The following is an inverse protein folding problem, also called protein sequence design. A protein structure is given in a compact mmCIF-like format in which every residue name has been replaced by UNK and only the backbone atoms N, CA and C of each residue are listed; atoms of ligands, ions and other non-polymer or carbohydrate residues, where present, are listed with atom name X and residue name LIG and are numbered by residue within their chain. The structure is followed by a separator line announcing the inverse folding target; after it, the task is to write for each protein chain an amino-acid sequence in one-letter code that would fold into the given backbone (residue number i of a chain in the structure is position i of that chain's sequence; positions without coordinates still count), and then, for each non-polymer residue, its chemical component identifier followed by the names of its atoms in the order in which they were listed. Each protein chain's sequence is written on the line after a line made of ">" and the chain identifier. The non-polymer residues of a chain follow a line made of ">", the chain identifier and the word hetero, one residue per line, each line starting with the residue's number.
data_IF_743644451011
#
_entry.id   IF_743644451011
#
_cell.length_a   1.000
_cell.length_b   1.000
_cell.length_c   1.000
_cell.angle_alpha   90.00
_cell.angle_beta   90.00
_cell.angle_gamma   90.00
#
_symmetry.space_group_name_H-M   'P 1'
#
loop_
_entity.id
_entity.type
_entity.pdbx_description
1 polymer ?
#
# COMPACT_ATOMS: atom_id res chain seq x y z
N UNK A 1 -11.54 -2.87 32.31
CA UNK A 1 -10.05 -2.03 31.33
C UNK A 1 -9.33 -2.59 31.98
N UNK A 2 -8.16 -2.75 31.02
CA UNK A 2 -6.96 -3.86 31.75
C UNK A 2 -6.01 -2.27 32.69
N UNK A 3 -5.60 -2.90 33.64
CA UNK A 3 -4.83 -1.78 34.85
C UNK A 3 -3.79 -1.96 34.00
N UNK A 4 -3.08 -0.77 33.82
CA UNK A 4 -1.36 -1.16 33.31
C UNK A 4 -0.40 -0.32 34.66
N UNK A 5 0.44 -1.27 35.16
CA UNK A 5 1.55 -0.92 36.18
C UNK A 5 2.75 -0.36 35.49
N UNK A 6 2.65 1.06 35.75
CA UNK A 6 3.62 1.76 34.87
C UNK A 6 4.82 2.16 36.50
N UNK A 7 6.09 1.68 36.13
CA UNK A 7 7.26 2.11 36.82
C UNK A 7 7.35 3.64 37.21
N UNK A 8 6.73 4.46 36.26
CA UNK A 8 6.98 5.89 36.33
C UNK A 8 6.44 6.78 36.23
N UNK A 9 5.88 7.81 36.50
CA UNK A 9 4.96 8.79 36.14
C UNK A 9 5.80 10.28 35.72
N UNK A 10 5.62 10.52 34.87
CA UNK A 10 6.42 11.78 34.00
C UNK A 10 5.77 12.60 33.40
N UNK A 11 4.20 12.64 34.31
CA UNK A 11 2.81 13.85 34.04
C UNK A 11 2.48 13.93 32.92
N UNK A 12 2.70 12.96 31.94
CA UNK A 12 1.97 11.96 30.79
C UNK A 12 0.77 11.34 31.02
N UNK A 13 -0.35 11.61 30.16
CA UNK A 13 -1.61 10.94 30.19
C UNK A 13 -1.50 9.54 29.26
N UNK A 14 -0.45 8.72 29.72
CA UNK A 14 -0.05 7.46 28.92
C UNK A 14 -1.22 6.36 29.10
N UNK A 15 -1.82 6.42 30.48
CA UNK A 15 -2.56 4.98 30.07
C UNK A 15 -4.26 5.63 29.76
N UNK A 16 -4.61 7.31 29.44
CA UNK A 16 -5.23 7.63 28.40
C UNK A 16 -5.45 6.76 26.80
N UNK A 17 -3.88 6.85 26.10
CA UNK A 17 -3.15 6.54 25.10
C UNK A 17 -3.15 5.07 25.07
N UNK A 18 -2.69 3.98 26.23
CA UNK A 18 -3.15 2.93 26.52
C UNK A 18 -4.55 1.92 26.61
N UNK A 19 -5.77 2.86 26.67
CA UNK A 19 -7.00 2.60 26.41
C UNK A 19 -7.25 2.89 25.30
N UNK A 20 -6.66 3.25 23.97
CA UNK A 20 -7.27 3.27 22.96
C UNK A 20 -6.06 3.04 21.64
N UNK A 21 -5.00 1.94 22.62
CA UNK A 21 -4.18 1.29 21.75
C UNK A 21 -4.98 -0.03 20.88
N UNK A 22 -4.97 -0.24 19.88
CA UNK A 22 -5.50 -1.12 19.25
C UNK A 22 -4.93 -2.52 19.83
N UNK A 23 -5.20 -3.70 19.11
CA UNK A 23 -5.60 -4.94 19.85
C UNK A 23 -3.76 -5.52 19.34
N UNK A 24 -3.63 -6.38 20.05
CA UNK A 24 -2.35 -7.25 19.55
C UNK A 24 -2.37 -7.79 17.69
N UNK A 25 -3.50 -8.48 17.76
CA UNK A 25 -3.67 -8.69 16.56
C UNK A 25 -4.14 -7.73 15.63
N UNK A 26 -4.53 -6.42 15.91
CA UNK A 26 -4.45 -5.37 14.91
C UNK A 26 -3.26 -4.72 14.46
N UNK A 27 -2.26 -5.06 15.50
CA UNK A 27 -0.66 -4.69 15.12
C UNK A 27 -0.04 -5.45 14.29
N UNK A 28 -0.11 -7.13 14.26
CA UNK A 28 0.13 -7.85 13.58
C UNK A 28 -0.28 -7.43 12.22
N UNK A 29 -1.57 -7.39 11.94
CA UNK A 29 -1.97 -6.95 10.89
C UNK A 29 -1.10 -5.65 10.26
N UNK A 30 -1.36 -4.98 10.64
CA UNK A 30 -0.30 -3.42 10.22
C UNK A 30 1.13 -3.88 9.93
N UNK A 31 1.48 -4.53 11.14
CA UNK A 31 2.75 -4.70 10.70
C UNK A 31 3.44 -5.68 9.47
N UNK A 32 2.67 -6.90 9.13
CA UNK A 32 2.81 -7.38 7.76
C UNK A 32 2.51 -6.58 6.70
N UNK A 33 1.50 -6.00 6.63
CA UNK A 33 1.33 -4.74 5.83
C UNK A 33 2.71 -4.33 5.15
N UNK A 34 3.48 -3.43 6.32
CA UNK A 34 4.29 -2.79 6.57
C UNK A 34 5.85 -3.52 6.23
N UNK A 35 5.73 -4.82 6.07
CA UNK A 35 6.84 -5.91 5.89
C UNK A 35 6.64 -6.44 4.66
N UNK A 36 5.52 -6.23 3.49
CA UNK A 36 5.37 -6.75 2.60
C UNK A 36 5.72 -5.18 1.71
N UNK A 37 5.80 -3.94 2.26
CA UNK A 37 5.86 -2.91 1.36
C UNK A 37 7.50 -2.67 1.62
N UNK A 38 8.40 -3.44 2.24
CA UNK A 38 9.73 -3.70 2.88
C UNK A 38 10.77 -3.69 1.28
N UNK A 39 10.04 -4.27 0.83
CA UNK A 39 10.85 -4.83 -0.51
C UNK A 39 10.86 -3.52 -1.71
N UNK A 40 12.47 -3.10 -1.79
CA UNK A 40 12.28 -2.20 -2.90
C UNK A 40 11.45 -2.32 -4.25
N UNK A 41 11.77 -3.99 -4.70
CA UNK A 41 11.30 -3.83 -5.73
C UNK A 41 9.46 -4.17 -5.75
N UNK A 42 9.17 -4.65 -4.83
CA UNK A 42 7.47 -4.74 -5.19
C UNK A 42 6.69 -2.78 -4.48
N UNK A 43 7.78 -2.36 -3.77
CA UNK A 43 7.31 -1.28 -3.74
C UNK A 43 7.39 -0.28 -4.76
N UNK A 44 8.28 -0.48 -5.63
CA UNK A 44 8.61 0.46 -7.16
C UNK A 44 7.05 -0.09 -7.88
N UNK A 45 6.93 -1.11 -7.83
CA UNK A 45 5.99 -1.64 -8.47
C UNK A 45 4.32 -1.32 -7.82
N UNK A 46 4.36 -0.79 -6.95
CA UNK A 46 2.62 -0.67 -5.91
C UNK A 46 2.71 1.56 -6.62
N UNK A 47 4.18 2.26 -6.55
CA UNK A 47 4.43 3.18 -7.13
C UNK A 47 4.08 3.41 -8.45
N UNK A 48 3.91 2.45 -9.09
CA UNK A 48 3.60 2.49 -10.28
C UNK A 48 1.97 2.34 -11.01
N UNK A 49 1.57 1.19 -9.55
CA UNK A 49 0.35 1.04 -9.88
C UNK A 49 -0.67 2.33 -8.99
N UNK A 50 0.01 3.03 -8.16
CA UNK A 50 -0.78 4.19 -7.87
C UNK A 50 -0.68 5.32 -8.69
N UNK A 51 -0.18 4.96 -10.10
CA UNK A 51 -0.36 5.98 -10.82
C UNK A 51 -1.00 5.54 -12.29
N UNK A 52 -1.06 4.08 -12.50
CA UNK A 52 -1.35 4.27 -13.37
C UNK A 52 -2.04 2.37 -13.47
N UNK A 53 -2.62 2.06 -14.73
CA UNK A 53 -3.13 0.76 -14.47
C UNK A 53 -2.49 -0.40 -15.36
N UNK A 54 -1.81 -1.31 -15.23
CA UNK A 54 -0.62 -1.59 -16.18
C UNK A 54 -1.25 -3.65 -15.87
N UNK A 55 -0.51 -3.95 -16.91
CA UNK A 55 -0.30 -5.59 -16.78
C UNK A 55 1.25 -5.77 -16.71
N UNK A 56 1.19 -7.26 -16.52
CA UNK A 56 2.49 -7.73 -15.86
C UNK A 56 3.54 -7.51 -17.14
N UNK A 57 3.65 -7.89 -18.19
CA UNK A 57 4.21 -7.77 -18.95
C UNK A 57 4.83 -6.27 -19.09
N UNK A 58 3.78 -5.49 -19.12
CA UNK A 58 4.84 -3.52 -18.95
C UNK A 58 5.28 -3.45 -17.80
N UNK A 59 4.79 -3.63 -16.55
CA UNK A 59 5.10 -3.88 -15.25
C UNK A 59 6.77 -4.34 -15.26
N UNK A 60 6.66 -5.22 -15.71
CA UNK A 60 8.12 -6.00 -15.91
C UNK A 60 8.79 -5.12 -16.36
N UNK A 61 9.34 -4.92 -17.54
CA UNK A 61 9.86 -4.24 -18.47
C UNK A 61 10.33 -3.02 -18.27
N UNK A 62 9.35 -2.05 -17.17
CA UNK A 62 8.98 -1.24 -16.75
C UNK A 62 10.32 -1.26 -15.22
N UNK A 63 10.28 -2.41 -14.52
CA UNK A 63 11.11 -2.33 -13.18
C UNK A 63 12.27 -3.59 -13.67
N UNK A 64 12.81 -4.00 -14.94
CA UNK A 64 14.15 -4.35 -15.48
C UNK A 64 13.88 -5.97 -14.79
N UNK A 65 12.75 -7.03 -14.76
CA UNK A 65 12.16 -8.20 -14.04
C UNK A 65 11.75 -9.07 -14.68
N UNK A 66 11.70 -10.37 -14.21
CA UNK A 66 11.01 -11.26 -15.37
C UNK A 66 9.70 -11.10 -14.78
N UNK A 67 8.72 -11.81 -16.26
CA UNK A 67 7.39 -11.65 -15.34
C UNK A 67 6.98 -12.70 -14.00
N UNK A 68 7.20 -13.65 -14.53
CA UNK A 68 7.08 -14.74 -13.07
C UNK A 68 7.46 -13.77 -11.73
N UNK A 69 8.42 -13.35 -11.86
CA UNK A 69 9.00 -12.85 -10.68
C UNK A 69 8.21 -11.53 -9.94
N UNK A 70 8.17 -10.42 -10.91
CA UNK A 70 6.53 -9.50 -10.88
C UNK A 70 5.53 -9.89 -10.66
N UNK A 71 5.21 -11.34 -10.89
CA UNK A 71 3.88 -12.20 -10.92
C UNK A 71 3.46 -12.16 -9.48
N UNK A 72 4.68 -12.87 -8.94
CA UNK A 72 4.91 -13.26 -7.27
C UNK A 72 4.67 -11.84 -6.87
N UNK A 73 5.12 -10.52 -6.87
CA UNK A 73 5.22 -9.17 -6.41
C UNK A 73 3.48 -9.21 -6.24
N UNK A 74 2.98 -8.76 -7.86
CA UNK A 74 1.70 -8.57 -7.68
C UNK A 74 0.65 -9.39 -6.72
N UNK A 75 0.89 -10.94 -6.87
CA UNK A 75 0.07 -11.75 -6.00
C UNK A 75 0.23 -11.72 -4.52
N UNK A 76 1.63 -10.84 -3.84
CA UNK A 76 1.55 -10.29 -2.65
C UNK A 76 0.86 -9.18 -2.05
N UNK A 77 1.11 -8.28 -2.89
CA UNK A 77 0.36 -7.10 -3.09
C UNK A 77 -1.12 -7.63 -3.30
N UNK A 78 -1.86 -8.25 -3.78
CA UNK A 78 -3.06 -8.40 -4.13
C UNK A 78 -3.51 -9.08 -3.00
N UNK A 79 -3.06 -9.92 -2.57
CA UNK A 79 -3.44 -11.00 -1.17
C UNK A 79 -3.88 -9.75 -0.05
N UNK A 80 -2.45 -8.36 -0.11
CA UNK A 80 -3.21 -7.50 0.98
C UNK A 80 -4.08 -6.46 0.87
N UNK A 81 -4.47 -6.88 -0.41
CA UNK A 81 -5.72 -5.41 -0.74
C UNK A 81 -5.56 -4.32 -0.50
N UNK A 82 -4.07 -4.10 -1.37
CA UNK A 82 -3.45 -3.01 -1.95
C UNK A 82 -3.78 -2.33 -3.24
N UNK A 83 -3.40 -3.93 -4.09
CA UNK A 83 -4.10 -3.89 -5.40
C UNK A 83 -5.15 -4.29 -5.72
N UNK A 84 -6.06 -4.10 -7.13
CA UNK A 84 -6.88 -5.16 -7.30
C UNK A 84 -6.61 -5.42 -8.82
N UNK A 85 -7.31 -6.25 -9.33
CA UNK A 85 -6.92 -6.88 -10.95
C UNK A 85 -8.64 -6.66 -11.12
N UNK A 86 -8.14 -6.42 -13.26
CA UNK A 86 -9.75 -6.71 -13.95
C UNK A 86 -9.02 -7.07 -15.49
N UNK A 87 -9.79 -8.63 -15.89
CA UNK A 87 -9.67 -8.87 -16.90
C UNK A 87 -9.98 -8.31 -17.99
N UNK A 88 -9.20 -7.98 -19.16
CA UNK A 88 -10.05 -7.69 -20.51
C UNK A 88 -9.33 -8.33 -21.56
N UNK A 89 -10.07 -8.96 -21.79
CA UNK A 89 -9.50 -9.81 -23.31
C UNK A 89 -8.91 -11.53 -22.54
N UNK A 90 -7.82 -11.11 -23.06
CA UNK A 90 -6.06 -12.00 -22.81
C UNK A 90 -5.55 -11.47 -21.60
N UNK A 91 -6.17 -9.80 -21.33
CA UNK A 91 -4.67 -9.74 -20.20
C UNK A 91 -5.45 -8.98 -18.79
N UNK A 92 -4.82 -9.45 -17.81
CA UNK A 92 -4.83 -8.64 -16.96
C UNK A 92 -4.57 -7.66 -16.67
N UNK A 93 -5.06 -6.73 -15.89
CA UNK A 93 -4.85 -5.11 -15.58
C UNK A 93 -5.00 -5.25 -14.01
N UNK A 94 -3.81 -4.85 -13.16
CA UNK A 94 -3.38 -4.48 -11.89
C UNK A 94 -3.64 -2.81 -12.03
N UNK A 95 -3.55 -2.68 -10.52
CA UNK A 95 -3.87 -1.26 -10.56
C UNK A 95 -4.24 -1.31 -8.44
N UNK A 96 -4.15 0.45 -8.36
CA UNK A 96 -4.30 0.59 -6.52
C UNK A 96 -5.65 0.01 -6.35
N UNK A 97 -5.95 -0.69 -5.44
CA UNK A 97 -7.45 -0.74 -4.93
C UNK A 97 -8.12 1.06 -4.49
N UNK A 98 -9.47 0.46 -4.71
CA UNK A 98 -10.24 1.72 -4.45
C UNK A 98 -10.99 1.49 -2.97
N UNK A 99 -9.73 1.76 -1.72
CA UNK A 99 -10.59 1.73 -0.42
C UNK A 99 -9.54 2.76 0.20
N UNK A 100 -9.90 3.11 1.22
CA UNK A 100 -9.53 4.10 2.00
C UNK A 100 -7.81 3.97 3.14
N UNK A 101 -7.55 2.80 2.62
CA UNK A 101 -6.04 2.32 3.03
C UNK A 101 -5.36 2.45 2.40
N UNK A 102 -5.60 2.01 0.67
CA UNK A 102 -4.54 2.20 -0.20
C UNK A 102 -4.50 3.33 -0.99
N UNK A 103 -5.49 3.98 -0.40
CA UNK A 103 -5.88 5.67 -1.03
C UNK A 103 -4.60 6.02 0.07
N UNK A 104 -4.51 5.96 1.19
CA UNK A 104 -3.60 6.58 2.36
C UNK A 104 -2.39 6.46 2.04
N UNK A 105 -2.08 5.20 1.44
CA UNK A 105 -0.57 4.70 0.74
C UNK A 105 -0.09 5.41 0.00
N UNK A 106 -0.94 5.55 -1.13
CA UNK A 106 -0.56 6.39 -1.98
C UNK A 106 -0.19 7.62 -1.38
N UNK A 107 -0.98 8.69 -0.73
CA UNK A 107 -0.15 9.49 -0.09
C UNK A 107 0.49 9.71 0.65
N UNK A 108 0.50 8.23 1.21
CA UNK A 108 2.24 8.70 2.31
C UNK A 108 3.33 8.14 1.21
N UNK A 109 3.43 7.15 0.34
CA UNK A 109 4.44 6.86 -0.64
C UNK A 109 4.80 8.77 -1.40
N UNK A 110 3.61 9.13 -1.76
CA UNK A 110 3.96 10.68 -2.53
C UNK A 110 4.84 11.50 -1.74
N UNK A 111 4.11 11.74 -0.36
CA UNK A 111 4.73 12.53 0.89
C UNK A 111 6.12 11.93 0.87
N UNK A 112 6.50 10.91 0.94
CA UNK A 112 7.70 10.64 1.56
C UNK A 112 8.94 10.63 0.10
N UNK A 113 8.67 10.79 -0.84
CA UNK A 113 9.60 11.46 -1.76
C UNK A 113 9.20 12.50 -2.73
N UNK A 114 8.26 13.28 -1.63
CA UNK A 114 7.96 14.92 -1.99
C UNK A 114 8.04 14.78 -3.51
N UNK A 115 7.42 14.14 -4.42
CA UNK A 115 6.48 14.18 -5.69
C UNK A 115 5.22 14.64 -5.59
N UNK A 116 4.65 14.99 -6.98
CA UNK A 116 3.07 14.96 -7.09
C UNK A 116 2.93 14.30 -8.42
N UNK A 117 1.53 13.65 -8.05
CA UNK A 117 1.04 12.65 -9.20
C UNK A 117 1.01 13.01 -10.26
N UNK A 118 1.19 12.39 -11.37
CA UNK A 118 0.92 12.67 -12.51
C UNK A 118 -0.14 13.57 -12.74
N UNK A 119 0.17 14.05 -13.93
CA UNK A 119 -1.79 15.23 -14.75
C UNK A 119 -2.49 14.09 -15.13
N UNK A 120 -3.92 14.59 -15.05
CA UNK A 120 -4.92 13.60 -15.36
C UNK A 120 -4.70 12.98 -16.96
N UNK A 121 -4.46 13.47 -17.91
CA UNK A 121 -3.83 13.35 -19.20
C UNK A 121 -2.95 11.78 -19.30
N UNK A 122 -1.84 11.58 -18.22
CA UNK A 122 -1.44 10.49 -17.61
C UNK A 122 -2.06 9.62 -17.21
N UNK A 123 -3.26 9.74 -16.25
CA UNK A 123 -3.55 8.64 -15.77
C UNK A 123 -5.06 8.37 -16.38
N UNK A 124 -4.86 6.95 -16.59
CA UNK A 124 -6.30 6.65 -17.29
C UNK A 124 -7.58 5.76 -16.31
N UNK A 125 -7.18 5.50 -14.95
CA UNK A 125 -8.04 5.21 -14.07
C UNK A 125 -9.05 6.41 -13.39
N UNK A 126 -9.82 6.71 -13.53
CA UNK A 126 -10.58 7.86 -12.98
C UNK A 126 -10.52 7.61 -11.31
N UNK A 127 -10.19 6.27 -10.80
CA UNK A 127 -9.68 6.53 -9.35
C UNK A 127 -9.32 7.30 -8.61
N UNK A 128 -8.38 7.45 -9.40
CA UNK A 128 -7.29 8.43 -8.82
C UNK A 128 -6.87 10.04 -8.79
N UNK A 129 -8.68 10.33 -9.96
CA UNK A 129 -8.70 11.90 -9.77
C UNK A 129 -9.57 12.13 -8.60
N UNK A 130 -10.03 11.45 -7.74
CA UNK A 130 -10.50 12.05 -6.95
C UNK A 130 -10.18 11.79 -5.57
N UNK A 131 -8.82 11.85 -5.25
CA UNK A 131 -7.85 12.00 -4.06
C UNK A 131 -8.13 13.45 -3.65
#
# INVERSE_FOLDING_TARGET
>A
MPHYNLPHNHGQNIEKVLNKMPSAEGFKDISFLFQQLGDPTRLRILWLLCHCEECVCNLAAAVDMSAPAVSHHLRILKKSGIISSRRDGKEVYYSLSDTPQAKLLHHAIDALFEISCPTVELVVNPRWISI
#
